data_IF_939936096572
#
_entry.id   IF_939936096572
#
_cell.length_a   1.000
_cell.length_b   1.000
_cell.length_c   1.000
_cell.angle_alpha   90.00
_cell.angle_beta   90.00
_cell.angle_gamma   90.00
#
_symmetry.space_group_name_H-M   'P 1'
#
loop_
_entity.id
_entity.type
_entity.pdbx_description
1 polymer ?
#
# COMPACT_ATOMS: atom_id res chain seq x y z
N UNK A 1 5.95 16.35 15.81
CA UNK A 1 5.54 15.43 14.82
C UNK A 1 5.72 14.10 15.55
N UNK A 2 7.13 14.11 15.90
CA UNK A 2 6.38 12.57 16.89
C UNK A 2 6.11 12.11 17.75
N UNK A 3 5.26 13.15 18.84
CA UNK A 3 4.29 13.06 19.40
C UNK A 3 3.15 12.58 18.76
N UNK A 4 2.69 13.49 17.50
CA UNK A 4 1.19 12.68 16.89
C UNK A 4 1.52 11.14 16.33
N UNK A 5 2.57 10.60 16.59
CA UNK A 5 2.35 9.14 15.90
C UNK A 5 2.65 8.33 17.36
N UNK A 6 2.63 8.83 19.02
CA UNK A 6 2.82 7.78 19.96
C UNK A 6 4.20 7.70 19.89
N UNK A 7 5.39 8.67 19.31
CA UNK A 7 6.66 8.33 19.25
C UNK A 7 7.27 8.06 17.86
N UNK A 8 9.06 7.81 17.82
CA UNK A 8 9.64 7.32 16.72
C UNK A 8 9.36 6.37 15.78
N UNK A 9 8.82 5.29 16.67
CA UNK A 9 8.61 3.94 15.94
C UNK A 9 7.43 4.03 15.13
N UNK A 10 6.80 4.23 15.21
CA UNK A 10 5.24 4.57 14.56
C UNK A 10 5.22 5.47 13.30
N UNK A 11 6.19 6.54 13.64
CA UNK A 11 6.67 7.54 12.86
C UNK A 11 7.68 6.84 11.36
N UNK A 12 8.14 6.04 11.84
CA UNK A 12 9.28 5.26 11.35
C UNK A 12 8.49 4.22 10.32
N UNK A 13 7.30 3.62 10.90
CA UNK A 13 6.52 2.52 10.23
C UNK A 13 5.81 3.15 9.46
N UNK A 14 5.58 3.97 9.52
CA UNK A 14 4.02 4.73 9.03
C UNK A 14 5.06 5.54 7.49
N UNK A 15 6.17 5.93 7.54
CA UNK A 15 7.22 6.62 6.45
C UNK A 15 7.23 5.40 5.78
N UNK A 16 8.10 4.13 6.06
CA UNK A 16 7.85 3.01 5.27
C UNK A 16 6.91 2.68 4.91
N UNK A 17 5.71 2.34 5.18
CA UNK A 17 4.78 1.82 4.89
C UNK A 17 4.15 2.86 3.29
N UNK A 18 4.07 3.79 3.90
CA UNK A 18 3.48 4.78 2.50
C UNK A 18 4.75 4.90 1.88
N UNK A 19 6.14 4.97 1.86
CA UNK A 19 6.61 5.13 0.69
C UNK A 19 6.73 3.70 0.34
N UNK A 20 6.38 2.49 0.72
CA UNK A 20 5.96 1.44 -0.31
C UNK A 20 4.57 1.84 -1.28
N UNK A 21 3.90 2.41 -0.56
CA UNK A 21 2.74 3.24 -1.61
C UNK A 21 3.01 4.25 -2.84
N UNK A 22 3.98 4.74 -2.01
CA UNK A 22 4.64 6.15 -3.16
C UNK A 22 5.78 5.06 -4.30
N UNK A 23 6.46 4.09 -4.41
CA UNK A 23 7.10 3.75 -5.19
C UNK A 23 6.32 2.85 -6.22
N UNK A 24 5.65 1.97 -5.44
CA UNK A 24 4.53 1.01 -6.33
C UNK A 24 3.18 1.93 -7.24
N UNK A 25 2.92 3.06 -6.83
CA UNK A 25 2.38 4.12 -7.27
C UNK A 25 2.92 4.46 -8.14
N UNK A 26 4.16 4.95 -8.37
CA UNK A 26 5.23 5.62 -9.44
C UNK A 26 5.40 4.65 -10.31
N UNK A 27 5.63 3.46 -9.94
CA UNK A 27 6.00 2.18 -11.02
C UNK A 27 5.02 2.04 -11.59
N UNK A 28 4.10 1.81 -11.34
CA UNK A 28 2.59 2.24 -12.03
C UNK A 28 2.12 2.62 -13.12
N UNK A 29 3.07 4.21 -12.70
CA UNK A 29 2.04 5.45 -13.53
C UNK A 29 3.25 5.77 -14.53
N UNK A 30 4.30 6.08 -13.59
CA UNK A 30 4.92 6.64 -14.57
C UNK A 30 6.42 5.85 -15.40
N UNK A 31 6.35 4.98 -14.38
CA UNK A 31 7.48 3.51 -15.55
C UNK A 31 6.56 2.05 -15.58
N UNK A 32 5.09 2.10 -15.71
CA UNK A 32 4.71 1.36 -16.47
C UNK A 32 4.84 0.66 -17.84
N UNK A 33 5.67 0.69 -18.58
CA UNK A 33 6.50 -0.31 -19.29
C UNK A 33 7.45 -1.31 -18.57
N UNK A 34 8.17 -0.74 -17.89
CA UNK A 34 8.92 -1.29 -17.22
C UNK A 34 8.96 -2.42 -15.89
N UNK A 35 7.56 -2.12 -15.38
CA UNK A 35 6.37 -3.00 -14.66
C UNK A 35 5.92 -4.10 -15.25
N UNK A 36 5.65 -3.08 -16.38
CA UNK A 36 4.47 -4.38 -17.06
C UNK A 36 5.82 -5.89 -17.68
N UNK A 37 7.29 -4.96 -17.68
CA UNK A 37 8.13 -5.99 -18.39
C UNK A 37 8.53 -6.81 -17.12
N UNK A 38 8.79 -6.52 -16.14
CA UNK A 38 8.89 -7.02 -15.10
C UNK A 38 8.16 -8.49 -14.46
N UNK A 39 6.85 -8.26 -14.57
CA UNK A 39 5.90 -9.52 -14.74
C UNK A 39 5.67 -10.09 -16.26
N UNK A 40 5.93 -9.60 -17.10
CA UNK A 40 5.46 -10.35 -18.32
C UNK A 40 3.64 -10.20 -18.60
N UNK A 41 3.81 -9.18 -18.40
CA UNK A 41 2.97 -8.62 -19.51
C UNK A 41 2.80 -7.59 -20.12
N UNK A 42 1.63 -7.67 -21.26
CA UNK A 42 1.81 -7.47 -22.50
C UNK A 42 1.27 -5.74 -22.20
N UNK A 43 1.52 -5.46 -23.47
CA UNK A 43 1.47 -3.43 -23.48
C UNK A 43 -0.06 -3.00 -23.09
N UNK A 44 -0.76 -3.65 -24.17
CA UNK A 44 -2.18 -3.59 -23.64
C UNK A 44 -2.57 -3.56 -21.86
N UNK A 45 -2.00 -4.10 -21.00
CA UNK A 45 -2.59 -3.94 -19.47
C UNK A 45 -1.87 -2.64 -19.31
N UNK A 46 -1.25 -1.63 -19.91
CA UNK A 46 -0.81 -0.24 -19.44
C UNK A 46 -2.15 0.56 -18.61
N UNK A 47 -3.59 0.23 -19.50
CA UNK A 47 -4.31 0.83 -18.48
C UNK A 47 -4.47 0.62 -17.31
N UNK A 48 -5.39 -0.66 -17.25
CA UNK A 48 -5.30 -1.40 -15.65
C UNK A 48 -4.06 -0.81 -14.87
N UNK A 49 -2.94 -1.17 -15.37
CA UNK A 49 -2.01 -0.90 -14.00
C UNK A 49 -1.55 0.56 -13.76
N UNK A 50 -1.78 1.37 -14.18
CA UNK A 50 -1.80 2.89 -14.11
C UNK A 50 -3.20 3.20 -13.43
N UNK A 51 -4.35 2.31 -13.96
CA UNK A 51 -5.59 2.84 -13.36
C UNK A 51 -5.49 2.33 -11.08
N UNK A 52 -4.49 1.03 -11.18
CA UNK A 52 -3.80 0.66 -9.99
C UNK A 52 -2.85 1.59 -9.38
N UNK A 53 -2.46 1.68 -10.04
CA UNK A 53 -1.11 2.61 -9.42
C UNK A 53 -1.66 3.88 -9.29
N UNK A 54 -2.66 4.93 -9.64
CA UNK A 54 -3.57 6.09 -9.15
C UNK A 54 -4.05 6.01 -7.70
N UNK A 55 -4.53 4.75 -7.66
CA UNK A 55 -4.92 4.45 -5.94
C UNK A 55 -3.74 4.46 -5.25
N UNK A 56 -3.09 4.10 -5.55
CA UNK A 56 -1.56 3.83 -4.63
C UNK A 56 -1.28 5.23 -4.35
N UNK A 57 -1.05 6.29 -5.33
CA UNK A 57 -0.77 7.82 -5.59
C UNK A 57 -1.61 8.47 -4.62
N UNK A 58 -2.92 8.07 -4.87
CA UNK A 58 -4.43 8.90 -3.99
C UNK A 58 -3.84 8.82 -1.87
N UNK A 59 -3.58 7.36 -1.88
CA UNK A 59 -3.27 7.15 -0.39
C UNK A 59 -2.05 7.69 -0.16
N UNK A 60 -1.55 7.73 -1.05
CA UNK A 60 0.56 8.25 -0.49
C UNK A 60 -0.07 9.70 0.06
N UNK A 61 -0.69 10.64 -1.14
CA UNK A 61 -1.11 12.16 -0.80
C UNK A 61 -1.74 12.53 0.36
N UNK A 62 -2.77 11.44 0.14
CA UNK A 62 -3.59 11.10 1.83
C UNK A 62 -2.84 11.11 3.48
N UNK A 63 -1.68 10.18 3.53
CA UNK A 63 -0.90 9.83 4.00
C UNK A 63 0.20 11.22 4.35
N UNK A 64 0.71 11.79 3.04
CA UNK A 64 1.30 13.22 3.52
C UNK A 64 0.69 14.13 4.33
N UNK A 65 -0.94 14.13 3.99
CA UNK A 65 -1.71 15.46 4.43
C UNK A 65 -1.48 14.90 5.52
N UNK A 66 -2.38 13.63 6.04
CA UNK A 66 -2.71 13.61 7.52
C UNK A 66 -1.14 13.34 8.52
N UNK A 67 -0.34 12.96 8.21
CA UNK A 67 0.99 13.10 8.52
C UNK A 67 1.89 14.19 8.94
N UNK A 68 1.91 15.25 7.85
CA UNK A 68 2.82 15.98 7.91
C UNK A 68 2.08 17.49 7.82
N UNK A 69 0.54 17.49 6.71
CA UNK A 69 0.10 19.23 6.88
C UNK A 69 -1.04 19.03 7.36
N UNK A 70 -2.09 18.14 8.19
CA UNK A 70 -2.93 18.39 9.08
C UNK A 70 -2.48 18.51 10.63
N UNK A 71 -3.07 19.73 10.95
CA UNK A 71 -3.00 20.42 12.19
C UNK A 71 -3.27 19.07 13.14
N UNK A 72 -4.01 18.60 13.26
CA UNK A 72 -4.36 17.55 14.53
C UNK A 72 -3.93 16.12 13.95
N UNK A 73 -2.73 16.21 13.01
CA UNK A 73 -2.02 14.95 12.54
C UNK A 73 -3.58 13.94 12.41
N UNK A 74 -3.14 12.32 12.81
CA UNK A 74 -3.89 11.29 12.55
C UNK A 74 -4.89 11.30 13.49
N UNK A 75 -5.55 12.19 14.45
CA UNK A 75 -6.59 12.51 15.12
C UNK A 75 -8.04 12.15 14.56
N UNK A 76 -8.68 11.25 14.83
CA UNK A 76 -10.02 10.89 14.09
C UNK A 76 -10.37 10.68 12.48
N UNK A 77 -8.47 9.88 12.49
CA UNK A 77 -8.14 9.44 10.90
C UNK A 77 -8.72 7.76 10.66
N UNK A 78 -9.20 7.19 11.26
CA UNK A 78 -9.47 5.80 11.39
C UNK A 78 -10.04 5.12 10.08
N UNK A 79 -10.75 5.93 9.18
CA UNK A 79 -11.11 5.18 8.35
C UNK A 79 -10.19 5.40 7.19
N UNK A 80 -9.17 6.51 7.27
CA UNK A 80 -8.11 5.73 6.16
C UNK A 80 -7.20 4.95 6.61
N UNK A 81 -6.85 4.59 7.98
CA UNK A 81 -6.00 3.47 8.16
C UNK A 81 -6.80 2.45 8.20
N UNK A 82 -7.73 1.97 8.82
CA UNK A 82 -9.01 0.82 8.50
C UNK A 82 -9.28 1.02 6.65
N UNK A 83 -9.27 1.46 5.89
CA UNK A 83 -9.13 1.36 4.21
C UNK A 83 -7.89 0.75 3.82
N UNK A 84 -6.93 1.16 4.56
CA UNK A 84 -5.13 0.75 4.19
C UNK A 84 -5.21 -0.45 4.61
N UNK A 85 -5.33 -0.45 5.93
CA UNK A 85 -5.47 -2.25 6.52
C UNK A 85 -6.08 -3.04 5.44
N UNK A 86 -7.76 -2.84 5.12
CA UNK A 86 -8.24 -3.90 3.96
C UNK A 86 -7.79 -4.10 2.86
N UNK A 87 -7.26 -3.08 2.19
CA UNK A 87 -7.23 -2.86 1.02
C UNK A 87 -5.76 -3.85 0.94
N UNK A 88 -4.36 -3.92 1.66
CA UNK A 88 -3.18 -4.53 2.13
C UNK A 88 -4.06 -6.02 2.06
N UNK A 89 -4.78 -6.05 3.38
CA UNK A 89 -5.24 -7.82 3.55
C UNK A 89 -5.65 -8.29 2.26
N UNK A 90 -7.02 -7.66 2.12
CA UNK A 90 -7.80 -8.24 -0.08
C UNK A 90 -6.99 -8.53 -1.10
N UNK A 91 -5.45 -7.74 -0.77
CA UNK A 91 -4.74 -7.81 -1.74
C UNK A 91 -3.48 -8.75 -1.73
N UNK A 92 -3.58 -9.07 -0.39
CA UNK A 92 -2.65 -10.56 0.27
C UNK A 92 -3.40 -11.46 0.23
N UNK A 93 -4.63 -11.87 0.15
CA UNK A 93 -6.02 -13.25 0.15
C UNK A 93 -6.40 -13.18 -1.66
N UNK A 94 -5.92 -11.99 -2.87
CA UNK A 94 -6.04 -12.10 -4.14
C UNK A 94 -4.90 -12.56 -4.75
N UNK A 95 -4.10 -12.33 -3.91
CA UNK A 95 -2.33 -12.59 -4.48
C UNK A 95 -2.03 -14.08 -4.17
N UNK A 96 -2.47 -14.72 -3.04
CA UNK A 96 -2.36 -15.96 -2.74
C UNK A 96 -3.29 -16.62 -3.97
N UNK A 97 -4.41 -16.67 -4.01
CA UNK A 97 -5.17 -17.13 -4.43
C UNK A 97 -5.08 -17.10 -6.12
N UNK A 98 -4.60 -16.29 -6.33
CA UNK A 98 -4.13 -15.56 -7.96
C UNK A 98 -2.70 -16.46 -8.07
N UNK A 99 -1.92 -16.64 -7.29
CA UNK A 99 -0.85 -16.80 -7.77
C UNK A 99 -0.29 -18.78 -7.17
N UNK A 100 -1.22 -19.14 -6.13
CA UNK A 100 -0.78 -20.67 -5.81
C UNK A 100 -2.45 -21.18 -5.85
N UNK A 101 -3.69 -20.74 -5.97
CA UNK A 101 -4.58 -21.72 -6.51
C UNK A 101 -5.10 -21.79 -8.28
N UNK A 102 -5.81 -20.25 -8.72
CA UNK A 102 -6.07 -20.04 -9.67
C UNK A 102 -4.79 -19.93 -10.95
N UNK A 103 -3.80 -19.81 -10.88
CA UNK A 103 -2.86 -19.44 -11.91
C UNK A 103 -3.04 -19.08 -13.80
N UNK A 104 -4.22 -19.01 -13.47
CA UNK A 104 -4.86 -17.51 -14.62
C UNK A 104 -3.60 -16.49 -14.79
N UNK A 105 -3.14 -16.37 -15.96
CA UNK A 105 -2.46 -15.56 -16.19
C UNK A 105 -0.54 -15.45 -15.71
N UNK A 106 -0.84 -16.46 -15.23
CA UNK A 106 0.83 -17.20 -15.23
C UNK A 106 1.90 -16.88 -16.27
N UNK A 107 3.17 -16.64 -16.11
CA UNK A 107 3.95 -16.26 -16.90
C UNK A 107 4.99 -16.78 -16.26
N UNK A 108 6.68 -17.02 -17.29
CA UNK A 108 7.97 -17.71 -16.68
C UNK A 108 8.42 -16.73 -15.57
N UNK A 109 7.62 -15.17 -15.57
CA UNK A 109 8.03 -13.96 -14.67
C UNK A 109 6.83 -13.63 -13.74
N UNK A 110 5.76 -15.03 -13.51
CA UNK A 110 5.08 -14.68 -12.27
C UNK A 110 5.74 -14.91 -10.86
N UNK A 111 5.58 -13.97 -10.12
CA UNK A 111 6.36 -13.89 -9.13
C UNK A 111 5.46 -13.58 -7.60
N UNK A 112 5.91 -14.11 -6.40
CA UNK A 112 5.53 -13.76 -5.30
C UNK A 112 5.51 -12.58 -4.81
N UNK A 113 5.76 -12.42 -5.63
CA UNK A 113 5.63 -10.88 -4.68
C UNK A 113 4.70 -9.95 -5.20
N UNK A 114 3.55 -10.89 -5.46
CA UNK A 114 2.12 -9.72 -4.97
C UNK A 114 1.18 -10.96 -4.18
N UNK A 115 2.25 -11.86 -3.57
CA UNK A 115 2.03 -12.39 -2.04
C UNK A 115 2.28 -11.25 -1.06
N UNK A 116 3.64 -12.04 -0.90
CA UNK A 116 4.26 -10.91 -0.15
C UNK A 116 4.61 -9.52 0.18
N UNK A 117 4.81 -8.91 -0.63
CA UNK A 117 4.65 -7.23 -0.54
C UNK A 117 3.27 -6.79 -0.48
N UNK A 118 2.00 -6.99 -0.61
CA UNK A 118 0.80 -6.92 0.52
C UNK A 118 0.89 -7.60 1.94
N UNK A 119 1.05 -8.77 1.87
CA UNK A 119 1.43 -9.24 3.53
C UNK A 119 2.21 -8.72 4.58
N UNK A 120 3.63 -7.95 3.89
CA UNK A 120 4.29 -7.43 4.90
C UNK A 120 3.50 -5.59 5.15
N UNK A 121 2.94 -5.12 4.04
CA UNK A 121 1.64 -4.06 4.04
C UNK A 121 0.83 -4.04 5.09
N UNK A 122 0.85 -5.18 4.80
CA UNK A 122 -0.64 -5.56 5.48
C UNK A 122 -0.35 -5.70 7.41
N UNK A 123 0.94 -6.36 7.63
CA UNK A 123 1.40 -6.55 9.02
C UNK A 123 1.17 -4.95 9.52
N UNK A 124 2.15 -3.84 8.20
CA UNK A 124 2.74 -2.74 8.68
C UNK A 124 1.66 -1.69 9.24
N UNK A 125 0.65 -1.70 8.36
CA UNK A 125 -0.94 -1.53 8.73
C UNK A 125 -1.50 -1.43 9.69
N UNK A 126 -1.41 -2.96 10.34
CA UNK A 126 -2.29 -3.66 11.17
C UNK A 126 -1.45 -3.09 12.76
N UNK A 127 0.00 -3.06 12.63
CA UNK A 127 0.83 -2.31 13.74
C UNK A 127 0.60 -1.00 13.74
N UNK A 128 0.27 -0.02 12.69
CA UNK A 128 -0.43 0.88 12.65
C UNK A 128 -1.77 1.56 13.58
N UNK A 129 -2.49 0.54 12.53
CA UNK A 129 -4.29 0.85 13.28
C UNK A 129 -3.95 0.37 14.88
N UNK A 130 -3.57 -0.62 15.36
CA UNK A 130 -3.32 -1.07 17.34
C UNK A 130 -2.44 -0.43 17.50
N UNK A 131 -1.21 0.27 17.34
CA UNK A 131 -0.08 1.28 18.06
C UNK A 131 -0.76 2.52 17.88
N UNK A 132 -1.54 3.10 16.89
CA UNK A 132 -2.13 4.29 16.89
C UNK A 132 -3.33 4.81 17.49
N UNK A 133 -3.87 3.86 17.97
CA UNK A 133 -5.75 3.72 18.05
C UNK A 133 -5.96 4.44 19.25
N UNK A 134 -5.35 4.95 20.28
CA UNK A 134 -5.55 6.19 20.87
C UNK A 134 -5.52 7.41 20.71
N UNK A 135 -5.32 7.44 18.79
CA UNK A 135 -5.43 8.90 18.05
C UNK A 135 -6.09 8.59 17.13
N UNK A 136 -6.41 7.34 16.31
CA UNK A 136 -6.86 7.45 15.11
C UNK A 136 -8.73 7.14 15.28
N UNK A 137 -8.76 6.22 16.63
CA UNK A 137 -10.46 6.20 16.93
C UNK A 137 -11.26 6.98 18.15
N UNK A 138 -10.52 7.93 18.06
CA UNK A 138 -11.13 9.46 19.27
C UNK A 138 -12.06 9.76 18.64
#
# INVERSE_FOLDING_TARGET
MVEKFNGVFYLILFLIHFIGFAYYGFRCVFQTQSFLNQYGMDATGAGVVRFFGSIFIGSTLMAIYVGLIRPNGLEATWGFFNVIFLQNLCAFIVGFYSTKINKLGHTDKTSDEAIYAPLVLTILSGVLCYGLADKIYV
#
